data_IF_701862960688
#
_entry.id   IF_701862960688
#
_cell.length_a   1.000
_cell.length_b   1.000
_cell.length_c   1.000
_cell.angle_alpha   90.00
_cell.angle_beta   90.00
_cell.angle_gamma   90.00
#
_symmetry.space_group_name_H-M   'P 1'
#
loop_
_entity.id
_entity.type
_entity.pdbx_description
1 polymer ?
#
# COMPACT_ATOMS: atom_id res chain seq x y z
N UNK A 1 -21.58 -9.10 2.95
CA UNK A 1 -20.32 -9.63 2.29
C UNK A 1 -20.33 -10.82 1.95
N UNK A 2 -20.03 -12.36 2.89
CA UNK A 2 -20.19 -12.99 2.16
C UNK A 2 -21.05 -13.78 0.73
N UNK A 3 -21.93 -13.02 1.11
CA UNK A 3 -23.38 -13.31 -0.06
C UNK A 3 -22.80 -12.97 -1.94
N UNK A 4 -22.39 -11.36 -1.46
CA UNK A 4 -21.52 -10.76 -2.57
C UNK A 4 -20.64 -11.74 -3.34
N UNK A 5 -19.43 -11.82 -2.18
CA UNK A 5 -19.03 -13.04 -2.65
C UNK A 5 -19.08 -14.54 -3.39
N UNK A 6 -19.68 -15.04 -2.77
CA UNK A 6 -20.77 -16.31 -3.10
C UNK A 6 -21.15 -15.65 -4.67
N UNK A 7 -22.10 -14.44 -4.75
CA UNK A 7 -22.43 -14.60 -5.92
C UNK A 7 -21.43 -13.85 -7.12
N UNK A 8 -20.56 -13.26 -6.65
CA UNK A 8 -19.72 -12.31 -7.90
C UNK A 8 -18.20 -12.78 -7.94
N UNK A 9 -17.79 -13.99 -7.04
CA UNK A 9 -16.01 -13.98 -7.00
C UNK A 9 -15.91 -14.98 -7.89
N UNK A 10 -16.77 -15.46 -9.11
CA UNK A 10 -16.29 -16.20 -10.44
C UNK A 10 -15.92 -15.24 -11.00
N UNK A 11 -16.19 -13.75 -11.29
CA UNK A 11 -16.30 -12.97 -11.86
C UNK A 11 -14.48 -12.42 -11.81
N UNK A 12 -13.76 -13.00 -11.08
CA UNK A 12 -12.23 -12.42 -10.46
C UNK A 12 -11.24 -13.19 -11.38
N UNK A 13 -11.94 -15.09 -11.57
CA UNK A 13 -11.08 -15.97 -12.14
C UNK A 13 -10.25 -15.72 -13.57
N UNK A 14 -9.19 -15.91 -13.77
CA UNK A 14 -8.62 -14.96 -14.78
C UNK A 14 -8.39 -16.37 -15.57
N UNK A 15 -8.76 -17.44 -15.17
CA UNK A 15 -8.51 -18.69 -16.44
C UNK A 15 -7.31 -19.51 -16.07
N UNK A 16 -6.57 -19.17 -15.23
CA UNK A 16 -4.86 -19.52 -14.38
C UNK A 16 -5.42 -20.35 -13.44
N UNK A 17 -6.76 -20.17 -12.38
CA UNK A 17 -6.78 -20.70 -11.41
C UNK A 17 -7.90 -20.04 -11.07
N UNK A 18 -8.00 -20.33 -9.97
CA UNK A 18 -9.40 -19.51 -8.92
C UNK A 18 -8.82 -18.70 -7.42
N UNK A 19 -9.32 -17.27 -8.34
CA UNK A 19 -9.00 -16.52 -7.26
C UNK A 19 -9.77 -16.40 -5.65
N UNK A 20 -8.50 -15.89 -4.81
CA UNK A 20 -9.30 -16.04 -3.56
C UNK A 20 -9.23 -14.83 -3.20
N UNK A 21 -10.52 -14.05 -1.91
CA UNK A 21 -11.17 -13.27 -1.91
C UNK A 21 -10.57 -13.27 0.04
N UNK A 22 -9.95 -11.72 0.40
CA UNK A 22 -10.00 -11.42 1.83
C UNK A 22 -10.19 -10.17 1.68
N UNK A 23 -11.20 -9.81 2.78
CA UNK A 23 -12.32 -8.63 2.79
C UNK A 23 -12.40 -8.37 4.52
N UNK A 24 -12.25 -7.48 4.90
CA UNK A 24 -12.57 -6.87 5.94
C UNK A 24 -13.30 -5.18 5.82
N UNK A 25 -14.11 -5.27 6.82
CA UNK A 25 -14.91 -4.03 7.15
C UNK A 25 -14.95 -3.64 8.61
N UNK A 26 -14.35 -2.32 8.39
CA UNK A 26 -14.00 -1.62 9.69
C UNK A 26 -15.05 -0.66 10.14
N UNK A 27 -15.38 -0.22 11.28
CA UNK A 27 -16.34 1.51 11.59
C UNK A 27 -14.78 2.05 11.57
N UNK A 28 -14.96 2.93 11.12
CA UNK A 28 -13.86 3.94 10.77
C UNK A 28 -13.90 5.20 12.07
N UNK A 29 -14.78 4.98 12.69
CA UNK A 29 -14.60 6.04 14.39
C UNK A 29 -14.13 5.28 14.61
N UNK A 30 -14.24 3.61 15.34
CA UNK A 30 -13.92 3.61 16.44
C UNK A 30 -13.18 2.42 16.20
N UNK A 31 -12.55 1.74 15.14
CA UNK A 31 -11.82 1.03 14.29
C UNK A 31 -12.25 -0.55 14.63
N UNK A 32 -13.30 -0.79 15.38
CA UNK A 32 -14.32 -2.09 15.81
C UNK A 32 -14.37 -2.95 13.72
N UNK A 33 -14.08 -4.34 13.96
CA UNK A 33 -14.13 -5.05 13.09
C UNK A 33 -15.22 -5.35 13.30
N UNK A 34 -16.30 -4.61 11.36
CA UNK A 34 -17.65 -5.08 11.82
C UNK A 34 -18.47 -6.42 10.83
N UNK A 35 -17.24 -7.01 10.16
CA UNK A 35 -16.95 -7.97 9.34
C UNK A 35 -15.91 -8.52 8.74
N UNK A 36 -16.14 -9.64 8.53
CA UNK A 36 -14.83 -10.25 7.23
C UNK A 36 -15.13 -11.14 6.42
N UNK A 37 -14.69 -11.38 5.39
CA UNK A 37 -14.42 -12.48 4.83
C UNK A 37 -13.43 -13.62 4.50
N UNK A 38 -12.97 -14.26 4.82
CA UNK A 38 -11.35 -14.83 5.16
C UNK A 38 -11.02 -15.74 3.58
N UNK A 39 -11.97 -16.23 3.07
CA UNK A 39 -12.18 -17.03 1.21
C UNK A 39 -12.93 -17.04 0.73
N UNK A 40 -13.64 -17.71 -0.34
CA UNK A 40 -14.45 -18.02 -1.59
C UNK A 40 -15.25 -19.03 -1.03
N UNK A 41 -14.55 -20.06 -0.70
CA UNK A 41 -15.16 -21.45 0.35
C UNK A 41 -14.28 -22.00 1.52
N UNK A 42 -14.46 -21.92 2.28
CA UNK A 42 -14.19 -22.56 3.76
C UNK A 42 -13.96 -23.55 3.38
N UNK A 43 -14.81 -24.48 3.07
CA UNK A 43 -14.74 -26.09 2.79
C UNK A 43 -13.61 -26.10 2.46
N UNK A 44 -13.27 -26.05 1.22
CA UNK A 44 -12.21 -26.21 0.14
C UNK A 44 -11.04 -25.79 0.65
N UNK A 45 -11.31 -24.19 1.48
CA UNK A 45 -9.45 -23.42 1.46
C UNK A 45 -9.93 -22.88 2.69
N UNK A 46 -9.20 -23.35 4.16
CA UNK A 46 -9.45 -23.23 5.01
C UNK A 46 -8.41 -21.93 5.18
N UNK A 47 -7.90 -21.49 5.04
CA UNK A 47 -6.91 -20.63 5.31
C UNK A 47 -7.93 -18.81 5.04
N UNK A 48 -7.58 -18.20 6.52
CA UNK A 48 -7.75 -16.98 6.43
C UNK A 48 -7.17 -15.78 5.91
N UNK A 49 -7.50 -15.98 4.37
CA UNK A 49 -7.05 -14.30 3.50
C UNK A 49 -7.16 -13.33 4.13
N UNK A 50 -8.26 -13.20 5.24
CA UNK A 50 -8.65 -11.45 6.06
C UNK A 50 -7.13 -11.55 6.79
N UNK A 51 -7.18 -12.14 7.78
CA UNK A 51 -6.13 -12.25 8.46
C UNK A 51 -4.81 -13.32 8.44
N UNK A 52 -4.40 -14.37 7.65
CA UNK A 52 -3.58 -15.30 8.08
C UNK A 52 -2.28 -15.19 6.71
N UNK A 53 -2.99 -15.06 5.69
CA UNK A 53 -2.22 -15.12 4.48
C UNK A 53 -1.36 -13.60 4.53
N UNK A 54 -0.29 -13.67 4.74
CA UNK A 54 1.15 -12.70 4.43
C UNK A 54 1.47 -12.11 2.99
N UNK A 55 0.76 -11.02 2.26
CA UNK A 55 1.16 -10.63 1.21
C UNK A 55 1.68 -9.24 1.08
N UNK A 56 2.57 -9.05 0.23
CA UNK A 56 3.34 -7.63 -0.02
C UNK A 56 1.90 -6.67 0.11
N UNK A 57 1.94 -5.80 0.35
CA UNK A 57 1.27 -4.52 0.54
C UNK A 57 1.27 -3.57 -0.62
N UNK A 58 2.43 -3.66 -1.44
CA UNK A 58 2.69 -2.90 -2.46
C UNK A 58 2.42 -1.52 -2.30
N UNK A 59 1.94 -1.12 -3.72
CA UNK A 59 1.98 0.50 -3.06
C UNK A 59 1.01 0.83 -2.06
N UNK A 60 -0.11 0.09 -1.63
CA UNK A 60 -0.74 0.38 -0.58
C UNK A 60 0.16 1.10 0.63
N UNK A 61 1.17 0.95 0.74
CA UNK A 61 2.46 1.45 1.61
C UNK A 61 2.47 2.84 1.35
N UNK A 62 2.52 3.48 0.18
CA UNK A 62 2.52 4.46 -0.04
C UNK A 62 2.24 5.83 1.01
N UNK A 63 0.98 5.57 0.80
CA UNK A 63 0.07 7.05 2.22
C UNK A 63 1.33 6.20 3.55
N UNK A 64 1.45 5.26 4.12
CA UNK A 64 1.30 5.12 5.06
C UNK A 64 3.37 5.04 5.69
N UNK A 65 3.73 4.64 4.69
CA UNK A 65 5.58 4.37 5.11
C UNK A 65 6.14 5.42 4.86
N UNK A 66 5.32 6.46 3.70
CA UNK A 66 6.22 7.46 3.24
C UNK A 66 5.43 9.12 3.35
N UNK A 67 3.77 8.99 3.06
CA UNK A 67 3.65 10.42 2.49
C UNK A 67 2.88 10.91 3.81
N UNK A 68 1.97 10.20 4.34
CA UNK A 68 1.28 9.94 5.82
C UNK A 68 2.39 10.75 7.07
N UNK A 69 3.39 9.98 7.16
CA UNK A 69 4.36 10.06 7.95
C UNK A 69 5.21 11.50 7.96
N UNK A 70 5.10 11.65 6.06
CA UNK A 70 5.82 13.20 6.50
C UNK A 70 4.96 14.83 6.07
N UNK A 71 3.43 14.22 6.00
CA UNK A 71 2.49 14.96 6.29
C UNK A 71 2.05 15.29 7.73
N UNK A 72 2.54 14.43 8.28
CA UNK A 72 2.02 14.31 10.29
C UNK A 72 3.43 15.06 10.56
N UNK A 73 4.80 14.96 9.39
CA UNK A 73 5.89 15.75 10.96
C UNK A 73 5.75 17.23 10.05
N UNK A 74 4.88 17.50 9.29
CA UNK A 74 4.86 18.69 8.70
C UNK A 74 5.47 19.18 7.92
N UNK A 75 6.02 17.84 6.97
CA UNK A 75 7.21 18.06 5.83
C UNK A 75 6.80 18.41 4.53
N UNK A 76 5.57 18.26 4.46
CA UNK A 76 5.12 18.18 3.16
C UNK A 76 3.30 18.20 3.17
N UNK A 77 2.52 18.91 2.40
CA UNK A 77 1.17 18.76 2.27
C UNK A 77 0.94 18.21 0.93
N UNK A 78 -0.09 18.05 0.09
CA UNK A 78 -0.75 17.78 -1.24
C UNK A 78 -0.46 18.70 -2.30
N UNK A 79 -0.15 19.97 -2.33
CA UNK A 79 0.40 20.93 -3.04
C UNK A 79 1.82 20.63 -3.05
N UNK A 80 2.62 20.13 -2.32
CA UNK A 80 3.90 19.93 -2.59
C UNK A 80 4.63 19.44 -3.78
N UNK A 81 5.67 20.01 -4.65
CA UNK A 81 6.19 19.56 -5.57
C UNK A 81 7.24 18.34 -5.17
N UNK A 82 7.23 17.79 -5.80
CA UNK A 82 8.40 16.27 -6.23
C UNK A 82 8.76 16.31 -7.08
N UNK A 83 9.73 15.86 -7.25
CA UNK A 83 10.57 14.42 -8.20
C UNK A 83 10.42 13.57 -9.03
N UNK A 84 9.90 13.58 -10.25
CA UNK A 84 9.58 12.09 -10.66
C UNK A 84 10.34 12.17 -12.04
N UNK A 85 11.77 12.50 -12.02
CA UNK A 85 12.63 12.39 -13.14
C UNK A 85 13.49 10.90 -12.97
N UNK A 86 13.66 10.32 -13.90
CA UNK A 86 14.34 9.15 -14.11
C UNK A 86 15.44 9.02 -13.14
N UNK A 87 15.14 8.19 -12.18
CA UNK A 87 15.72 7.76 -11.08
C UNK A 87 16.44 6.63 -10.70
N UNK A 88 17.18 6.17 -10.39
CA UNK A 88 18.27 4.89 -9.38
C UNK A 88 18.10 4.47 -8.54
N UNK A 89 17.74 3.22 -7.66
CA UNK A 89 18.07 2.89 -6.90
C UNK A 89 19.66 2.43 -6.01
N UNK A 90 19.82 2.13 -5.30
CA UNK A 90 21.15 2.27 -4.88
C UNK A 90 22.18 1.46 -5.67
N UNK A 91 21.41 -0.15 -5.79
CA UNK A 91 22.37 -0.85 -6.41
C UNK A 91 21.97 -0.66 -8.18
N UNK A 92 21.97 0.83 -9.06
CA UNK A 92 21.90 0.87 -10.21
C UNK A 92 20.54 0.73 -10.70
N UNK A 93 20.14 -0.30 -10.57
CA UNK A 93 18.50 -0.33 -11.00
C UNK A 93 17.71 0.48 -11.31
N UNK A 94 16.73 1.20 -12.26
CA UNK A 94 16.07 2.02 -12.66
C UNK A 94 15.01 1.65 -11.51
N UNK A 95 14.27 2.77 -10.96
CA UNK A 95 12.78 3.18 -10.30
C UNK A 95 11.92 3.15 -11.21
N UNK A 96 10.96 2.15 -11.58
CA UNK A 96 10.25 2.25 -12.95
C UNK A 96 8.66 2.56 -12.03
N UNK A 97 7.85 3.07 -13.28
CA UNK A 97 6.76 3.08 -12.63
C UNK A 97 5.75 2.31 -13.83
N UNK A 98 5.19 0.98 -14.00
CA UNK A 98 4.98 0.37 -14.89
C UNK A 98 6.11 0.39 -16.26
N UNK A 99 5.64 0.96 -17.57
CA UNK A 99 6.65 0.82 -18.12
C UNK A 99 7.15 2.09 -18.33
N UNK A 100 6.91 3.40 -17.66
CA UNK A 100 7.93 4.74 -17.62
C UNK A 100 8.62 5.21 -16.74
N UNK A 101 9.85 5.71 -16.84
CA UNK A 101 10.82 6.12 -16.02
C UNK A 101 10.80 7.31 -15.36
N UNK A 102 9.87 7.73 -15.45
CA UNK A 102 9.23 9.46 -14.63
C UNK A 102 9.38 10.08 -15.71
N UNK A 103 8.82 11.49 -15.59
CA UNK A 103 8.04 12.12 -16.29
C UNK A 103 8.01 13.84 -15.85
N UNK A 104 9.24 14.50 -14.68
CA UNK A 104 9.37 15.61 -14.42
C UNK A 104 8.88 15.87 -12.97
N UNK A 105 8.68 16.59 -12.46
CA UNK A 105 7.67 17.31 -11.57
C UNK A 105 6.33 16.98 -11.37
N UNK A 106 5.98 17.04 -10.02
CA UNK A 106 4.50 16.72 -10.20
C UNK A 106 3.81 17.05 -8.43
N UNK A 107 2.65 17.58 -8.40
CA UNK A 107 2.24 17.62 -6.58
C UNK A 107 2.50 16.56 -6.02
N UNK A 108 2.44 16.27 -4.50
CA UNK A 108 2.49 14.72 -3.85
C UNK A 108 1.14 14.52 -4.00
N UNK A 109 -0.59 14.94 -4.19
CA UNK A 109 -1.46 14.93 -4.47
C UNK A 109 -1.35 13.76 -6.04
N UNK A 110 -0.96 14.34 -7.25
CA UNK A 110 -0.35 13.94 -8.15
C UNK A 110 -0.01 12.42 -8.37
N UNK A 111 0.96 12.66 -7.70
CA UNK A 111 1.78 11.25 -7.22
C UNK A 111 1.43 10.04 -6.21
N UNK A 112 0.56 10.83 -5.12
CA UNK A 112 -0.30 9.53 -4.90
C UNK A 112 -1.41 9.14 -5.94
N UNK A 113 -1.91 9.60 -6.55
CA UNK A 113 -3.15 9.46 -7.26
C UNK A 113 -3.00 8.80 -8.32
N UNK A 114 -1.81 8.74 -8.83
CA UNK A 114 -1.40 7.90 -10.15
C UNK A 114 -0.47 6.50 -9.34
N UNK A 115 -0.15 6.59 -8.15
CA UNK A 115 0.86 6.10 -7.24
C UNK A 115 2.31 6.04 -8.25
N UNK A 116 2.65 6.83 -8.66
CA UNK A 116 4.10 7.12 -8.89
C UNK A 116 5.38 6.47 -7.63
N UNK A 117 6.52 5.77 -8.52
CA UNK A 117 7.40 4.93 -7.80
C UNK A 117 8.59 5.93 -7.02
N UNK A 118 9.14 7.02 -8.15
CA UNK A 118 10.15 8.04 -7.64
C UNK A 118 9.52 9.48 -6.81
N UNK A 119 8.62 9.53 -6.68
CA UNK A 119 8.12 10.76 -5.51
C UNK A 119 8.06 9.80 -4.23
N UNK A 120 7.53 8.82 -4.16
CA UNK A 120 7.84 7.64 -3.32
C UNK A 120 8.53 7.73 -2.20
N UNK A 121 9.32 7.43 -3.43
CA UNK A 121 11.20 6.88 -2.78
C UNK A 121 11.91 7.88 -2.26
N UNK A 122 11.71 9.30 -2.88
CA UNK A 122 12.45 10.59 -2.30
C UNK A 122 11.64 10.58 -1.57
N UNK A 123 10.40 10.83 -1.14
CA UNK A 123 9.35 10.88 0.45
C UNK A 123 10.16 10.00 1.15
N UNK A 124 10.55 9.09 0.86
CA UNK A 124 10.71 8.48 2.20
C UNK A 124 12.65 8.03 2.44
N UNK A 125 13.15 8.41 1.51
CA UNK A 125 14.55 8.95 1.93
C UNK A 125 15.15 9.93 2.43
N UNK A 126 13.86 10.76 2.07
CA UNK A 126 13.91 12.55 2.87
C UNK A 126 13.96 12.29 4.42
N UNK A 127 13.05 11.38 4.54
CA UNK A 127 12.23 10.68 5.79
C UNK A 127 13.56 10.63 6.95
N UNK A 128 14.45 9.30 6.28
CA UNK A 128 15.37 8.76 6.41
C UNK A 128 16.72 9.68 6.77
N UNK A 129 16.85 10.74 5.83
CA UNK A 129 17.84 11.73 5.81
C UNK A 129 17.53 12.78 6.95
N UNK A 130 16.51 13.00 7.26
CA UNK A 130 15.89 13.62 8.50
C UNK A 130 16.26 13.18 9.91
N UNK A 131 16.10 11.71 9.64
CA UNK A 131 16.26 11.24 11.50
C UNK A 131 14.98 10.46 11.16
N UNK A 132 13.81 10.62 11.31
CA UNK A 132 12.42 10.16 11.32
C UNK A 132 12.42 9.03 11.31
N UNK A 133 11.91 8.59 12.98
CA UNK A 133 11.52 7.26 12.85
C UNK A 133 10.39 6.47 12.02
N UNK A 134 11.00 6.32 10.96
CA UNK A 134 9.77 5.58 10.22
C UNK A 134 9.22 4.23 10.69
N UNK A 135 9.90 3.40 11.32
CA UNK A 135 9.74 2.39 11.99
C UNK A 135 8.71 2.19 13.14
N UNK A 136 8.95 3.05 13.81
CA UNK A 136 8.14 3.67 15.34
C UNK A 136 6.81 4.03 14.71
N UNK A 137 7.06 4.98 13.40
CA UNK A 137 5.53 5.20 12.97
C UNK A 137 4.93 3.96 12.69
N UNK A 138 5.49 2.82 12.18
CA UNK A 138 4.78 1.50 11.48
C UNK A 138 4.42 1.03 12.37
N UNK A 139 5.24 1.04 13.42
CA UNK A 139 5.11 -0.36 14.50
C UNK A 139 3.76 0.45 15.61
N UNK A 140 3.71 1.80 15.50
CA UNK A 140 2.40 2.37 16.20
C UNK A 140 0.79 2.29 15.25
N UNK A 141 1.04 1.80 14.01
CA UNK A 141 0.33 1.81 13.21
C UNK A 141 -0.03 0.57 13.51
N UNK A 142 0.38 -0.64 14.06
CA UNK A 142 0.13 -2.19 14.35
C UNK A 142 0.87 -3.22 13.15
N UNK A 143 2.10 -2.58 12.79
CA UNK A 143 2.45 -3.46 11.80
C UNK A 143 4.14 -4.23 12.28
N UNK A 144 3.93 -4.91 12.01
CA UNK A 144 5.34 -6.40 13.11
C UNK A 144 6.37 -5.92 11.69
N UNK A 145 7.74 -5.31 12.29
CA UNK A 145 8.83 -4.84 10.81
C UNK A 145 9.86 -6.20 11.74
N UNK A 146 10.15 -7.20 11.09
CA UNK A 146 10.96 -7.91 11.23
C UNK A 146 12.33 -7.16 11.25
N UNK A 147 13.54 -7.12 12.00
CA UNK A 147 14.77 -7.22 12.35
C UNK A 147 15.48 -6.70 11.25
#
# INVERSE_FOLDING_TARGET
>A
MQNAVARYGSLLDDGTGRVEVGNVLMDNQTGAILGFVGGRNYQENQNNHAFDTKRSPASTTKPLLAYGIAIDQGLMGSETILSNYPTNFANGNPIMYANSKGTGMMTLGEALNYSWNIPAYWTYRMLREKGVDVKGYMEKMGYEIPE
#
